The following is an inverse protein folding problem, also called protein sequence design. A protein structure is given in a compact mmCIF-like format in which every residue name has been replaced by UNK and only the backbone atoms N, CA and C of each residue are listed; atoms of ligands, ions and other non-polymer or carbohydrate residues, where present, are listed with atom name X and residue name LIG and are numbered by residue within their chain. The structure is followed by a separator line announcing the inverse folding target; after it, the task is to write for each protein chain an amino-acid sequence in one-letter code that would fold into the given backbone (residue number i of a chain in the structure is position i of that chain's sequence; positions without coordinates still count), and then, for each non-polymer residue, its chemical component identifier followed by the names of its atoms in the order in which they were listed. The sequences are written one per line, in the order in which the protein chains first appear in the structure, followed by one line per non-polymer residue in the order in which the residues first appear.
data_IF_559768273170
#
_entry.id   IF_559768273170
#
_cell.length_a   1.000
_cell.length_b   1.000
_cell.length_c   1.000
_cell.angle_alpha   90.00
_cell.angle_beta   90.00
_cell.angle_gamma   90.00
#
_symmetry.space_group_name_H-M   'P 1'
#
loop_
_entity.id
_entity.type
_entity.pdbx_description
1 polymer ?
#
# COMPACT_ATOMS: atom_id res chain seq x y z
N UNK A 1 -10.40 11.63 23.72
CA UNK A 1 -9.39 11.43 22.90
C UNK A 1 -9.27 11.15 21.20
N UNK A 2 -7.88 11.47 20.71
CA UNK A 2 -7.97 11.16 19.38
C UNK A 2 -7.27 9.83 19.32
N UNK A 3 -8.38 8.81 18.62
CA UNK A 3 -7.29 7.37 18.34
C UNK A 3 -6.77 7.01 17.53
N UNK A 4 -5.66 7.16 18.20
CA UNK A 4 -4.26 6.53 17.70
C UNK A 4 -4.29 5.43 17.12
N UNK A 5 -4.40 5.92 15.68
CA UNK A 5 -4.43 4.17 14.92
C UNK A 5 -3.05 4.29 14.55
N UNK A 6 -2.82 3.08 15.06
CA UNK A 6 -1.36 2.42 14.78
C UNK A 6 -1.58 1.81 13.40
N UNK A 7 -0.60 2.54 12.83
CA UNK A 7 -0.54 1.82 10.86
C UNK A 7 0.76 1.70 10.97
N UNK A 8 1.23 0.39 10.39
CA UNK A 8 2.57 0.20 9.94
C UNK A 8 3.20 0.74 8.97
N UNK A 9 4.37 0.60 8.90
CA UNK A 9 4.94 2.08 7.88
C UNK A 9 4.88 1.37 6.54
N UNK A 10 4.45 1.70 5.18
CA UNK A 10 4.52 0.93 4.01
C UNK A 10 5.84 1.36 3.35
N UNK A 11 6.80 -0.01 3.64
CA UNK A 11 8.32 0.60 2.91
C UNK A 11 8.57 0.31 2.03
N UNK A 12 7.48 -0.29 0.68
CA UNK A 12 7.37 -0.82 -0.41
C UNK A 12 7.44 -2.40 -0.45
N UNK A 13 7.88 -3.17 0.72
CA UNK A 13 7.80 -4.60 1.01
C UNK A 13 6.45 -5.08 1.09
N UNK A 14 5.94 -4.76 2.41
CA UNK A 14 4.48 -4.99 3.11
C UNK A 14 4.04 -5.25 2.22
N UNK A 15 2.80 -5.84 2.43
CA UNK A 15 1.34 -6.08 1.67
C UNK A 15 0.69 -4.55 1.14
N UNK A 16 0.86 -4.49 -0.05
CA UNK A 16 0.50 -2.90 -0.14
C UNK A 16 -1.24 -2.92 -0.13
N UNK A 17 -1.98 -4.20 -0.50
CA UNK A 17 -3.42 -4.40 -0.36
C UNK A 17 -3.64 -3.79 1.01
N UNK A 18 -3.01 -4.59 2.00
CA UNK A 18 -3.89 -4.84 3.44
C UNK A 18 -3.34 -3.16 4.03
N UNK A 19 -2.04 -2.65 3.52
CA UNK A 19 -1.55 -1.21 4.18
C UNK A 19 -2.76 -0.38 3.59
N UNK A 20 -3.14 -0.36 2.24
CA UNK A 20 -4.07 0.34 1.97
C UNK A 20 -5.03 0.51 2.36
N UNK A 21 -5.82 -0.90 2.42
CA UNK A 21 -7.19 -1.21 2.90
C UNK A 21 -7.12 -0.14 4.79
N UNK A 22 -6.11 -0.42 5.51
CA UNK A 22 -5.73 -0.03 6.48
C UNK A 22 -5.83 1.61 6.90
N UNK A 23 -5.42 2.12 5.44
CA UNK A 23 -5.00 3.64 5.58
C UNK A 23 -6.53 4.13 5.33
N UNK A 24 -7.21 3.47 3.97
CA UNK A 24 -8.59 3.81 4.14
C UNK A 24 -9.54 3.74 4.79
N UNK A 25 -9.59 2.89 5.87
CA UNK A 25 -10.31 2.49 7.14
C UNK A 25 -9.78 3.52 8.26
N UNK A 26 -8.91 4.16 8.38
CA UNK A 26 -8.66 5.43 9.36
C UNK A 26 -8.61 6.70 8.96
N UNK A 27 -8.77 6.46 7.56
CA UNK A 27 -9.26 8.29 6.68
C UNK A 27 -10.70 8.17 7.07
N UNK A 28 -11.25 6.72 6.79
CA UNK A 28 -12.91 7.23 6.92
C UNK A 28 -13.02 7.33 8.68
N UNK A 29 -12.34 6.59 9.43
CA UNK A 29 -12.75 7.20 11.10
C UNK A 29 -12.37 8.53 11.56
N UNK A 30 -11.96 8.99 10.52
CA UNK A 30 -11.42 10.69 10.83
C UNK A 30 -12.12 11.42 9.62
N UNK A 31 -12.92 11.32 9.03
CA UNK A 31 -13.75 11.96 8.27
C UNK A 31 -12.79 12.57 6.93
N UNK A 32 -11.71 12.11 6.71
CA UNK A 32 -11.39 11.87 5.65
C UNK A 32 -11.22 11.98 4.23
N UNK A 33 -11.84 10.51 4.27
CA UNK A 33 -12.23 9.42 3.17
C UNK A 33 -12.51 10.02 2.35
N UNK A 34 -13.47 11.44 1.70
CA UNK A 34 -14.01 12.47 0.74
C UNK A 34 -12.37 12.77 0.18
N UNK A 35 -11.12 12.77 0.79
CA UNK A 35 -10.11 13.66 0.27
C UNK A 35 -9.35 12.73 -0.85
N UNK A 36 -9.77 11.34 -1.40
CA UNK A 36 -9.62 9.99 -1.73
C UNK A 36 -10.57 10.25 -3.16
N UNK A 37 -11.21 11.34 -3.41
CA UNK A 37 -12.50 11.73 -4.42
C UNK A 37 -12.10 12.91 -5.24
N UNK A 38 -11.85 12.77 -6.63
CA UNK A 38 -11.07 13.72 -7.61
C UNK A 38 -11.77 15.19 -7.33
N UNK A 39 -13.00 14.67 -6.98
CA UNK A 39 -13.70 16.41 -6.74
C UNK A 39 -14.01 17.02 -5.47
N UNK A 40 -14.12 18.09 -5.12
CA UNK A 40 -14.98 18.71 -3.86
C UNK A 40 -16.77 18.41 -3.89
N UNK A 41 -16.84 17.72 -3.08
CA UNK A 41 -18.42 17.88 -3.11
C UNK A 41 -19.45 19.11 -2.91
N UNK A 42 -20.25 19.27 -3.75
CA UNK A 42 -21.26 20.76 -3.92
C UNK A 42 -21.69 21.19 -2.36
N UNK A 43 -21.99 20.47 -1.60
CA UNK A 43 -22.47 20.86 -0.06
C UNK A 43 -21.13 21.18 1.03
N UNK A 44 -19.96 21.24 0.48
CA UNK A 44 -18.45 21.54 1.07
C UNK A 44 -18.24 23.05 1.09
N UNK A 45 -17.63 23.52 2.41
CA UNK A 45 -17.13 25.08 2.24
C UNK A 45 -15.62 24.21 1.28
N UNK A 46 -15.20 25.25 0.93
CA UNK A 46 -14.04 25.32 0.86
C UNK A 46 -13.07 25.55 1.76
N UNK A 47 -12.84 25.63 2.97
CA UNK A 47 -12.19 26.11 3.80
C UNK A 47 -12.13 23.93 4.18
N UNK A 48 -13.42 23.98 4.33
CA UNK A 48 -13.34 22.66 5.18
C UNK A 48 -12.86 21.21 4.07
N UNK A 49 -12.94 21.46 2.93
CA UNK A 49 -12.28 20.76 1.86
C UNK A 49 -10.99 21.10 1.80
N UNK A 50 -9.94 22.25 2.13
CA UNK A 50 -8.98 22.32 2.13
C UNK A 50 -8.09 22.05 2.98
N UNK A 51 -8.89 22.18 4.65
CA UNK A 51 -8.49 21.09 6.00
C UNK A 51 -8.35 19.65 5.57
N UNK A 52 -9.39 19.16 5.11
CA UNK A 52 -9.63 17.39 4.58
C UNK A 52 -8.53 17.09 3.84
N UNK A 53 -8.14 18.25 2.97
CA UNK A 53 -7.62 17.37 2.05
C UNK A 53 -5.59 17.64 2.09
N UNK A 54 -5.47 18.69 3.31
CA UNK A 54 -4.10 18.82 4.34
C UNK A 54 -4.17 17.53 5.23
N UNK A 55 -4.83 17.35 5.81
CA UNK A 55 -4.63 16.42 6.94
C UNK A 55 -4.61 14.73 6.53
N UNK A 56 -5.73 14.72 5.13
CA UNK A 56 -5.46 13.36 4.64
C UNK A 56 -4.11 13.17 3.51
N UNK A 57 -3.62 14.06 3.23
CA UNK A 57 -2.12 14.25 2.27
C UNK A 57 -1.38 13.69 3.61
N UNK A 58 -1.04 14.40 5.18
CA UNK A 58 -0.29 14.18 6.49
C UNK A 58 -0.13 13.01 6.66
N UNK A 59 -1.99 12.32 6.85
CA UNK A 59 -1.93 11.40 7.15
C UNK A 59 -1.28 9.91 6.41
N UNK A 60 -1.53 10.22 4.45
CA UNK A 60 -1.18 9.25 3.94
C UNK A 60 0.43 9.49 4.02
N UNK A 61 1.18 10.74 3.84
CA UNK A 61 2.34 10.81 4.16
C UNK A 61 3.21 10.11 5.69
N UNK A 62 2.12 10.09 6.73
CA UNK A 62 2.97 9.34 7.60
C UNK A 62 2.75 7.89 7.37
N UNK A 63 1.90 7.29 6.89
CA UNK A 63 1.86 6.05 7.02
C UNK A 63 3.28 5.30 5.76
N UNK A 64 3.69 6.11 5.07
CA UNK A 64 5.01 6.03 4.66
C UNK A 64 6.23 6.00 4.94
N UNK A 65 7.47 4.66 4.58
CA UNK A 65 8.52 4.79 5.30
C UNK A 65 9.34 6.11 4.14
N UNK A 66 10.61 6.32 4.99
CA UNK A 66 11.28 7.28 3.74
C UNK A 66 11.46 7.05 2.64
N UNK A 67 12.02 5.86 2.05
CA UNK A 67 11.97 5.32 0.86
C UNK A 67 10.60 5.39 -0.24
N UNK A 68 9.69 5.18 0.93
CA UNK A 68 8.39 5.41 -0.71
C UNK A 68 7.88 6.68 -0.47
N UNK A 69 8.16 7.66 0.62
CA UNK A 69 8.07 9.11 0.36
C UNK A 69 8.92 9.85 -0.61
N UNK A 70 9.67 9.18 -1.00
CA UNK A 70 10.69 9.78 -2.03
C UNK A 70 9.65 9.61 -3.40
N UNK A 71 8.64 8.73 -3.77
CA UNK A 71 7.80 8.25 -4.88
C UNK A 71 6.79 9.06 -5.11
N UNK A 72 6.15 10.10 -4.07
CA UNK A 72 5.18 10.92 -3.85
C UNK A 72 5.54 12.53 -3.45
N UNK A 73 6.57 12.65 -3.09
CA UNK A 73 6.83 14.00 -2.58
C UNK A 73 6.56 15.35 -4.22
N UNK A 74 6.26 14.67 -5.12
CA UNK A 74 5.90 15.47 -6.46
C UNK A 74 4.37 15.59 -6.57
N UNK A 75 3.82 15.27 -5.35
CA UNK A 75 2.44 14.92 -5.29
C UNK A 75 1.87 15.76 -4.21
N UNK A 76 0.88 16.81 -4.63
CA UNK A 76 0.35 17.68 -3.75
C UNK A 76 -1.03 17.25 -2.72
N UNK A 77 -1.92 16.33 -3.61
CA UNK A 77 -2.72 16.34 -3.45
C UNK A 77 -3.29 14.78 -2.99
N UNK A 78 -3.78 14.73 -1.94
CA UNK A 78 -4.08 12.82 -1.22
C UNK A 78 -4.74 11.84 -2.26
N UNK A 79 -4.88 12.52 -3.36
CA UNK A 79 -5.74 11.45 -4.09
C UNK A 79 -4.54 11.09 -5.72
N UNK A 80 -3.96 12.21 -5.69
CA UNK A 80 -2.70 12.33 -6.20
C UNK A 80 -1.51 11.46 -6.11
N UNK A 81 -1.31 11.25 -4.91
CA UNK A 81 -0.39 10.81 -3.96
C UNK A 81 -0.64 9.17 -4.21
N UNK A 82 -2.22 8.56 -3.25
CA UNK A 82 -2.89 7.50 -3.78
C UNK A 82 -2.80 6.39 -5.04
N UNK A 83 -2.92 7.57 -6.19
CA UNK A 83 -3.22 6.74 -7.79
C UNK A 83 -1.63 6.30 -8.03
N UNK A 84 -0.22 7.21 -7.30
CA UNK A 84 0.65 7.19 -7.67
C UNK A 84 1.08 5.88 -7.10
N UNK A 85 0.96 5.84 -5.57
CA UNK A 85 1.23 4.23 -5.17
C UNK A 85 0.69 2.99 -5.75
N UNK A 86 -0.61 3.30 -5.86
CA UNK A 86 -1.43 2.19 -6.74
C UNK A 86 -0.24 2.05 -8.31
N UNK A 87 0.08 2.94 -8.75
CA UNK A 87 0.97 2.91 -10.06
C UNK A 87 2.23 1.80 -9.62
N UNK A 88 2.72 2.32 -8.77
CA UNK A 88 3.81 1.70 -8.18
C UNK A 88 3.56 -0.11 -7.56
N UNK A 89 2.85 0.45 -6.79
CA UNK A 89 3.04 -1.16 -6.20
C UNK A 89 1.80 -1.86 -6.57
N UNK A 90 0.23 -1.55 -6.87
CA UNK A 90 -1.06 -2.33 -7.41
C UNK A 90 -1.05 -2.61 -8.65
N UNK A 91 0.55 -2.04 -9.52
CA UNK A 91 0.17 -2.04 -11.16
C UNK A 91 0.25 -3.55 -11.88
N UNK A 92 -0.30 -3.85 -12.80
CA UNK A 92 -0.20 -5.13 -13.18
C UNK A 92 0.84 -5.44 -14.05
N UNK A 93 1.94 -4.05 -14.34
CA UNK A 93 2.94 -3.64 -14.96
C UNK A 93 3.84 -5.24 -15.16
N UNK A 94 4.16 -5.28 -16.47
CA UNK A 94 5.29 -6.49 -16.26
C UNK A 94 6.90 -6.44 -15.17
N UNK A 95 6.81 -5.54 -15.40
CA UNK A 95 8.25 -4.76 -14.06
C UNK A 95 7.57 -4.91 -12.65
N UNK A 96 6.66 -4.84 -11.89
CA UNK A 96 6.17 -4.85 -10.94
C UNK A 96 5.90 -6.56 -10.81
N UNK A 97 5.05 -7.16 -11.80
CA UNK A 97 5.39 -8.90 -11.60
C UNK A 97 6.67 -9.51 -11.56
N UNK A 98 7.46 -9.00 -12.61
CA UNK A 98 8.94 -9.72 -12.43
C UNK A 98 9.46 -9.50 -10.92
N UNK A 99 9.53 -8.07 -10.45
CA UNK A 99 9.97 -7.71 -9.33
C UNK A 99 9.52 -8.73 -8.19
N UNK A 100 8.33 -9.27 -8.13
CA UNK A 100 7.62 -10.19 -7.18
C UNK A 100 7.83 -11.32 -7.18
N UNK A 101 7.58 -11.86 -8.27
CA UNK A 101 8.39 -13.37 -9.07
C UNK A 101 10.17 -13.62 -8.44
N UNK A 102 11.03 -12.66 -8.77
CA UNK A 102 12.52 -12.15 -8.08
C UNK A 102 12.27 -12.90 -7.06
N UNK A 103 11.59 -11.98 -6.12
CA UNK A 103 11.52 -11.56 -4.58
C UNK A 103 11.06 -13.01 -3.73
N UNK A 104 9.81 -13.74 -4.51
CA UNK A 104 9.75 -14.58 -4.30
C UNK A 104 10.40 -16.01 -4.27
N UNK A 105 10.98 -16.22 -5.92
CA UNK A 105 11.75 -16.90 -6.13
C UNK A 105 13.33 -17.18 -5.12
N UNK A 106 13.73 -15.46 -4.18
CA UNK A 106 14.81 -15.70 -3.60
C UNK A 106 14.76 -15.86 -2.05
N UNK A 107 12.97 -15.79 -1.69
CA UNK A 107 12.68 -16.25 -0.68
C UNK A 107 13.23 -17.67 0.42
N UNK A 108 14.39 -17.57 1.13
CA UNK A 108 14.69 -18.70 2.01
C UNK A 108 14.64 -18.62 3.11
N UNK A 109 13.77 -19.74 3.45
CA UNK A 109 14.06 -19.68 5.31
C UNK A 109 15.53 -19.89 5.53
N UNK A 110 16.17 -18.60 6.44
CA UNK A 110 17.14 -18.76 7.75
C UNK A 110 17.40 -19.55 8.56
N UNK A 111 18.60 -19.87 8.77
CA UNK A 111 19.13 -20.78 9.66
C UNK A 111 18.37 -20.09 11.03
N UNK A 112 17.67 -20.87 11.80
CA UNK A 112 16.78 -20.54 13.09
C UNK A 112 15.30 -19.59 13.20
N UNK A 113 14.90 -19.54 12.19
CA UNK A 113 14.02 -18.83 11.80
C UNK A 113 12.51 -19.83 12.31
N UNK A 114 11.67 -18.98 13.00
CA UNK A 114 10.57 -19.74 12.94
C UNK A 114 9.78 -20.38 12.09
N UNK A 115 9.34 -21.21 11.16
CA UNK A 115 8.52 -21.98 10.55
C UNK A 115 7.50 -21.41 9.88
N UNK A 116 6.28 -20.44 11.48
CA UNK A 116 5.13 -20.37 11.04
C UNK A 116 5.37 -18.68 10.72
N UNK A 117 6.58 -18.01 10.52
CA UNK A 117 7.04 -16.83 10.56
C UNK A 117 7.48 -16.46 8.69
N UNK A 118 8.27 -17.68 8.76
CA UNK A 118 8.50 -17.81 7.23
C UNK A 118 6.95 -18.41 6.12
N UNK A 119 6.20 -19.05 6.43
CA UNK A 119 5.21 -19.48 5.66
C UNK A 119 4.21 -18.08 5.92
N UNK A 120 4.27 -17.33 7.45
CA UNK A 120 3.58 -16.04 6.97
C UNK A 120 4.34 -15.18 5.90
N UNK A 121 5.60 -15.06 5.43
CA UNK A 121 6.58 -14.20 4.84
C UNK A 121 5.72 -14.58 3.32
N UNK A 122 5.65 -16.55 3.03
CA UNK A 122 5.79 -16.76 2.11
C UNK A 122 4.14 -16.41 1.36
N UNK A 123 3.48 -16.60 2.55
CA UNK A 123 1.72 -15.96 2.17
C UNK A 123 1.42 -14.82 1.65
N UNK A 124 2.40 -13.79 2.34
CA UNK A 124 1.76 -12.63 2.50
C UNK A 124 2.44 -12.36 0.75
N UNK A 125 3.34 -12.52 0.30
CA UNK A 125 4.18 -12.67 -1.35
C UNK A 125 3.21 -13.26 -2.38
N UNK A 126 2.88 -14.09 -2.32
CA UNK A 126 2.33 -14.88 -2.54
C UNK A 126 0.44 -14.37 -3.09
N UNK A 127 0.26 -13.41 -1.86
CA UNK A 127 -0.87 -12.95 -2.23
C UNK A 127 -0.53 -11.48 -2.94
N UNK A 128 0.59 -11.11 -2.82
CA UNK A 128 1.29 -9.57 -3.43
C UNK A 128 1.04 -10.27 -5.21
N UNK A 129 1.67 -11.27 -5.05
CA UNK A 129 1.86 -11.80 -6.79
C UNK A 129 0.56 -12.26 -7.57
N UNK A 130 -0.36 -13.08 -6.63
CA UNK A 130 -1.78 -13.25 -7.20
C UNK A 130 -2.46 -11.82 -7.76
N UNK A 131 -2.29 -10.49 -6.87
CA UNK A 131 -2.78 -9.61 -6.93
C UNK A 131 -2.12 -8.30 -8.02
N UNK A 132 -1.15 -8.56 -7.91
CA UNK A 132 -0.53 -8.07 -9.51
C UNK A 132 -0.97 -8.86 -10.49
N UNK A 133 -2.04 -9.81 -10.72
CA UNK A 133 -2.36 -10.52 -11.83
C UNK A 133 -1.21 -11.77 -12.56
N UNK A 134 -0.53 -12.06 -11.64
CA UNK A 134 0.22 -13.20 -12.37
C UNK A 134 -0.77 -14.40 -11.96
N UNK A 135 -0.82 -15.24 -12.88
CA UNK A 135 -1.37 -16.85 -12.68
C UNK A 135 -0.15 -17.86 -13.24
N UNK A 136 0.29 -17.87 -11.46
CA UNK A 136 1.60 -18.86 -11.42
C UNK A 136 0.84 -20.07 -12.28
N UNK A 137 1.84 -20.41 -13.44
CA UNK A 137 1.27 -21.82 -14.04
C UNK A 137 1.73 -22.68 -12.86
N UNK A 138 1.05 -24.17 -12.94
CA UNK A 138 1.00 -25.01 -12.15
C UNK A 138 2.84 -25.78 -11.95
N UNK A 139 3.58 -25.87 -12.92
CA UNK A 139 5.28 -26.05 -12.94
C UNK A 139 6.03 -24.50 -11.88
N UNK A 140 5.40 -23.30 -12.13
CA UNK A 140 6.07 -22.30 -11.21
C UNK A 140 5.88 -22.74 -9.83
N UNK A 141 4.52 -23.47 -9.51
CA UNK A 141 4.28 -23.38 -8.09
C UNK A 141 4.95 -24.80 -7.62
N UNK A 142 5.34 -25.63 -8.41
CA UNK A 142 5.76 -26.39 -7.89
C UNK A 142 8.04 -26.25 -7.34
N UNK A 143 8.13 -25.24 -8.27
CA UNK A 143 9.23 -24.80 -8.03
C UNK A 143 9.61 -24.02 -6.67
N UNK A 144 8.41 -23.66 -6.12
CA UNK A 144 8.47 -22.79 -4.83
C UNK A 144 8.05 -23.78 -3.83
#
# INVERSE_FOLDING_TARGET
EAMKYSIELFDGKNDFALWQSTVKDVLTCQGLDAALEETKPAEMKDSDWSTIQKKAASQIRMALAPEVKYNVLSKTTPIGMWKKLEEIYASKSLTNRLCLKMELCQLKMAEGTNIHKHLSDFNIMMTQVVNAGDILEEEEKALL
#
